data_IF_135014250273
#
_entry.id   IF_135014250273
#
_cell.length_a   1.000
_cell.length_b   1.000
_cell.length_c   1.000
_cell.angle_alpha   90.00
_cell.angle_beta   90.00
_cell.angle_gamma   90.00
#
_symmetry.space_group_name_H-M   'P 1'
#
loop_
_entity.id
_entity.type
_entity.pdbx_description
1 polymer ?
#
# COMPACT_ATOMS: atom_id res chain seq x y z
N UNK A 1 28.46 -49.10 -31.52
CA UNK A 1 29.22 -49.94 -30.19
C UNK A 1 30.04 -48.38 -29.43
N UNK A 2 30.21 -47.35 -28.43
CA UNK A 2 29.99 -46.66 -28.36
C UNK A 2 31.28 -45.49 -28.08
N UNK A 3 31.55 -44.22 -27.43
CA UNK A 3 31.05 -43.56 -26.42
C UNK A 3 31.20 -42.32 -26.24
N UNK A 4 30.42 -41.22 -25.31
CA UNK A 4 31.09 -40.10 -24.75
C UNK A 4 31.16 -38.68 -25.15
N UNK A 5 30.59 -38.02 -24.87
CA UNK A 5 30.09 -36.47 -24.21
C UNK A 5 31.27 -35.27 -23.82
N UNK A 6 31.25 -34.33 -23.87
CA UNK A 6 29.58 -33.08 -23.11
C UNK A 6 29.82 -31.92 -24.00
N UNK A 7 28.31 -31.24 -23.58
CA UNK A 7 28.08 -29.75 -23.30
C UNK A 7 27.74 -28.39 -24.27
N UNK A 8 26.78 -27.65 -23.95
CA UNK A 8 25.83 -26.98 -23.74
C UNK A 8 26.14 -25.15 -24.41
N UNK A 9 25.07 -24.96 -24.00
CA UNK A 9 24.57 -23.82 -24.93
C UNK A 9 23.59 -23.40 -25.58
N UNK A 10 22.70 -22.74 -25.72
CA UNK A 10 22.21 -21.32 -24.91
C UNK A 10 20.44 -21.42 -25.39
N UNK A 11 20.02 -20.41 -24.95
CA UNK A 11 19.08 -19.79 -25.26
C UNK A 11 17.10 -20.83 -25.47
N UNK A 12 16.56 -20.37 -24.51
CA UNK A 12 16.13 -18.73 -23.77
C UNK A 12 14.77 -18.54 -23.51
N UNK A 13 14.36 -18.86 -22.24
CA UNK A 13 13.20 -17.38 -21.59
C UNK A 13 11.71 -18.77 -22.50
N UNK A 14 11.59 -19.20 -21.19
CA UNK A 14 10.37 -19.69 -21.27
C UNK A 14 10.05 -20.05 -19.68
N UNK A 15 10.09 -19.49 -19.36
CA UNK A 15 9.63 -19.50 -17.83
C UNK A 15 9.91 -18.81 -16.70
N UNK A 16 9.20 -17.22 -17.16
CA UNK A 16 9.30 -15.82 -16.23
C UNK A 16 7.56 -16.07 -15.83
N UNK A 17 7.12 -17.24 -15.83
CA UNK A 17 5.60 -17.16 -15.17
C UNK A 17 5.83 -18.36 -13.97
N UNK A 18 7.19 -18.22 -12.93
CA UNK A 18 7.54 -18.47 -11.92
C UNK A 18 6.41 -18.44 -10.57
N UNK A 19 5.21 -19.67 -11.06
CA UNK A 19 4.62 -19.28 -10.14
C UNK A 19 5.06 -18.95 -8.32
N UNK A 20 5.04 -18.28 -7.91
CA UNK A 20 5.42 -18.36 -6.20
C UNK A 20 4.32 -19.17 -6.00
N UNK A 21 4.83 -20.41 -5.52
CA UNK A 21 4.09 -21.33 -4.52
C UNK A 21 4.05 -20.62 -3.31
N UNK A 22 3.44 -19.80 -2.59
CA UNK A 22 3.27 -19.06 -1.55
C UNK A 22 3.46 -20.32 -0.71
N UNK A 23 3.98 -20.19 0.49
CA UNK A 23 4.09 -21.13 1.58
C UNK A 23 2.65 -21.01 2.19
N UNK A 24 1.71 -22.19 2.31
CA UNK A 24 0.50 -22.10 2.68
C UNK A 24 0.21 -21.48 3.92
N UNK A 25 1.50 -21.63 5.14
CA UNK A 25 1.33 -20.79 6.36
C UNK A 25 1.81 -19.92 6.43
N UNK A 26 1.73 -18.84 5.72
CA UNK A 26 1.77 -17.22 5.77
C UNK A 26 1.03 -17.12 5.49
N UNK A 27 -0.32 -16.41 5.84
CA UNK A 27 -1.25 -15.61 5.73
C UNK A 27 -1.15 -14.54 4.72
N UNK A 28 -1.40 -14.46 3.83
CA UNK A 28 -1.36 -13.55 2.78
C UNK A 28 -2.40 -12.27 3.22
N UNK A 29 -1.48 -11.35 2.64
CA UNK A 29 -2.41 -9.97 3.05
C UNK A 29 -3.97 -9.81 2.89
N UNK A 30 -4.70 -9.64 3.77
CA UNK A 30 -6.14 -9.71 3.11
C UNK A 30 -5.69 -8.46 2.08
N UNK A 31 -7.29 -8.85 1.55
CA UNK A 31 -7.43 -8.42 -0.30
C UNK A 31 -8.45 -7.78 0.10
N UNK A 32 -9.13 -6.67 -0.53
CA UNK A 32 -10.73 -5.97 -0.47
C UNK A 32 -11.17 -6.58 -1.37
N UNK A 33 -10.91 -7.88 -2.36
CA UNK A 33 -12.01 -8.46 -3.10
C UNK A 33 -12.58 -9.85 -2.49
N UNK A 34 -11.78 -10.22 -1.38
CA UNK A 34 -12.03 -11.29 -0.59
C UNK A 34 -13.07 -11.21 0.61
N UNK A 35 -13.25 -10.01 0.56
CA UNK A 35 -14.15 -9.53 1.88
C UNK A 35 -15.82 -9.05 1.29
N UNK A 36 -16.31 -9.94 1.46
CA UNK A 36 -18.10 -9.78 0.86
C UNK A 36 -18.45 -8.62 1.89
N UNK A 37 -18.49 -8.47 3.20
CA UNK A 37 -18.99 -7.95 4.18
C UNK A 37 -18.45 -5.97 3.69
N UNK A 38 -17.61 -5.93 3.10
CA UNK A 38 -16.97 -4.72 3.00
C UNK A 38 -17.48 -3.57 2.56
N UNK A 39 -17.91 -2.36 2.75
CA UNK A 39 -18.06 -0.85 2.46
C UNK A 39 -17.89 -0.85 1.02
N UNK A 40 -19.16 -0.47 0.44
CA UNK A 40 -18.70 -0.01 -1.44
C UNK A 40 -17.60 1.13 -1.20
N UNK A 41 -18.02 1.69 -0.14
CA UNK A 41 -16.98 3.14 -0.15
C UNK A 41 -15.13 2.87 -0.03
N UNK A 42 -15.36 1.30 0.73
CA UNK A 42 -13.72 1.26 0.42
C UNK A 42 -13.27 0.09 -0.25
N UNK A 43 -13.82 -0.63 -0.90
CA UNK A 43 -13.87 -1.26 -2.32
C UNK A 43 -13.21 -0.34 -3.06
N UNK A 44 -14.41 0.93 -3.57
CA UNK A 44 -13.73 1.75 -4.49
C UNK A 44 -12.61 2.23 -4.38
N UNK A 45 -12.44 2.64 -3.06
CA UNK A 45 -10.63 3.43 -2.63
C UNK A 45 -9.59 2.47 -2.89
N UNK A 46 -9.90 1.38 -2.67
CA UNK A 46 -9.09 -0.14 -2.94
C UNK A 46 -8.45 -0.09 -4.24
N UNK A 47 -9.62 -0.05 -5.10
CA UNK A 47 -9.84 -0.17 -6.54
C UNK A 47 -8.83 0.63 -7.29
N UNK A 48 -9.14 2.28 -6.73
CA UNK A 48 -8.40 3.30 -7.38
C UNK A 48 -6.78 3.10 -6.89
N UNK A 49 -6.99 3.00 -5.87
CA UNK A 49 -4.90 2.51 -5.48
C UNK A 49 -4.33 1.47 -5.95
N UNK A 50 -5.33 0.17 -6.23
CA UNK A 50 -4.74 -0.72 -7.57
C UNK A 50 -4.71 -0.61 -8.56
N UNK A 51 -5.92 0.45 -9.15
CA UNK A 51 -5.60 0.92 -10.50
C UNK A 51 -4.54 1.77 -10.88
N UNK A 52 -3.67 2.37 -9.97
CA UNK A 52 -2.18 2.73 -9.95
C UNK A 52 -1.84 3.75 -11.35
N UNK A 53 -3.18 4.48 -11.32
CA UNK A 53 -3.67 5.71 -12.83
C UNK A 53 -2.43 6.83 -12.55
N UNK A 54 -1.64 6.64 -12.32
CA UNK A 54 0.04 7.76 -12.28
C UNK A 54 -0.60 8.78 -11.03
N UNK A 55 -1.72 9.09 -10.62
CA UNK A 55 -1.91 10.13 -9.62
C UNK A 55 -3.35 9.79 -9.20
N UNK A 56 -2.89 8.80 -7.66
CA UNK A 56 -4.02 8.56 -7.04
C UNK A 56 -4.68 9.93 -6.17
N UNK A 57 -4.21 10.79 -5.63
CA UNK A 57 -4.30 12.19 -5.45
C UNK A 57 -5.41 12.59 -6.45
N UNK A 58 -5.27 13.24 -7.67
CA UNK A 58 -6.15 13.43 -8.56
C UNK A 58 -7.71 12.52 -8.44
N UNK A 59 -7.30 11.22 -8.46
CA UNK A 59 -8.87 10.37 -8.64
C UNK A 59 -9.43 10.34 -7.42
N UNK A 60 -8.93 10.38 -6.16
CA UNK A 60 -9.38 10.80 -4.94
C UNK A 60 -10.26 11.94 -4.73
N UNK A 61 -9.76 13.00 -5.56
CA UNK A 61 -9.95 14.35 -5.62
C UNK A 61 -11.50 14.00 -6.00
N UNK A 62 -11.20 14.18 -7.05
CA UNK A 62 -12.18 13.91 -8.55
C UNK A 62 -13.45 12.65 -8.11
N UNK A 63 -13.41 11.43 -7.25
CA UNK A 63 -14.17 10.87 -6.28
C UNK A 63 -14.77 12.20 -5.29
N UNK A 64 -14.42 12.89 -4.83
CA UNK A 64 -15.27 13.90 -3.45
C UNK A 64 -15.70 13.00 -2.06
N UNK A 65 -15.17 12.06 -1.88
CA UNK A 65 -15.35 10.71 -0.95
C UNK A 65 -15.12 11.91 0.23
N UNK A 66 -15.79 11.63 1.53
CA UNK A 66 -15.68 11.75 2.62
C UNK A 66 -14.57 11.16 3.27
N UNK A 67 -14.04 11.49 3.45
CA UNK A 67 -13.13 10.11 4.25
C UNK A 67 -12.89 10.07 6.05
N UNK A 68 -13.30 9.25 6.62
CA UNK A 68 -12.85 9.18 8.27
C UNK A 68 -11.68 8.31 8.27
N UNK A 69 -11.05 8.14 9.89
CA UNK A 69 -10.57 7.45 10.52
C UNK A 69 -10.63 6.24 10.36
N UNK A 70 -11.73 5.42 10.46
CA UNK A 70 -12.21 4.07 10.50
C UNK A 70 -11.89 3.61 9.03
N UNK A 71 -12.50 4.49 7.84
CA UNK A 71 -11.90 4.34 6.77
C UNK A 71 -10.29 4.04 5.75
N UNK A 72 -9.96 4.75 6.52
CA UNK A 72 -8.08 4.79 6.41
C UNK A 72 -7.72 4.01 7.06
N UNK A 73 -8.23 3.52 8.23
CA UNK A 73 -7.52 2.19 8.64
C UNK A 73 -8.36 0.92 7.37
N UNK A 74 -9.19 1.00 7.31
CA UNK A 74 -9.48 -0.16 6.77
C UNK A 74 -9.17 -0.29 5.32
N UNK A 75 -8.85 1.07 4.48
CA UNK A 75 -7.86 1.13 3.70
C UNK A 75 -7.05 0.50 3.44
N UNK A 76 -5.93 1.10 4.32
CA UNK A 76 -4.88 0.93 4.78
C UNK A 76 -4.49 -0.88 4.94
N UNK A 77 -5.34 -1.47 5.52
CA UNK A 77 -5.60 -3.13 6.01
C UNK A 77 -5.90 -3.69 4.74
N UNK A 78 -6.22 -3.26 3.77
CA UNK A 78 -6.29 -4.23 2.52
C UNK A 78 -5.51 -3.85 1.27
N UNK A 79 -4.61 -2.49 1.51
CA UNK A 79 -3.80 -2.47 0.57
C UNK A 79 -1.65 -2.51 1.18
N UNK A 80 -1.72 -2.93 2.59
CA UNK A 80 -0.77 -3.62 2.71
C UNK A 80 0.29 -4.22 1.77
N UNK A 81 -0.55 -5.11 0.92
CA UNK A 81 -0.08 -6.17 -0.08
C UNK A 81 0.89 -4.67 -1.60
N UNK A 82 0.45 -3.69 -1.35
CA UNK A 82 0.49 -2.42 -2.37
C UNK A 82 1.27 -1.10 -1.41
N UNK A 83 2.31 -1.61 -0.95
CA UNK A 83 2.85 -0.01 0.33
C UNK A 83 3.04 0.87 -0.46
N UNK A 84 3.41 1.12 -1.93
CA UNK A 84 3.65 2.62 -2.45
C UNK A 84 1.77 2.97 -2.40
N UNK A 85 1.26 2.10 -2.82
CA UNK A 85 -0.24 3.26 -2.96
C UNK A 85 -0.43 3.38 -1.93
N UNK A 86 -0.52 2.56 -0.88
CA UNK A 86 -0.89 2.75 0.31
C UNK A 86 -0.12 4.00 1.22
N UNK A 87 0.70 4.29 1.02
CA UNK A 87 1.45 5.75 1.99
C UNK A 87 1.55 6.72 0.43
N UNK A 88 1.03 6.60 -0.35
CA UNK A 88 0.19 7.45 -1.47
C UNK A 88 -0.42 7.93 -0.73
N UNK A 89 -2.24 7.47 -0.90
CA UNK A 89 -2.90 7.39 -0.29
C UNK A 89 -2.96 7.94 1.41
N UNK A 90 -2.28 7.91 1.94
CA UNK A 90 -1.79 8.20 3.16
C UNK A 90 -1.58 9.70 3.85
N UNK A 91 -0.75 9.84 2.40
CA UNK A 91 0.12 11.13 2.36
C UNK A 91 -1.12 12.30 2.32
N UNK A 92 -1.94 11.55 1.12
CA UNK A 92 -3.19 12.56 0.29
C UNK A 92 -4.39 13.01 1.38
N UNK A 93 -4.76 11.76 2.72
CA UNK A 93 -5.38 11.48 3.63
C UNK A 93 -4.74 12.77 4.41
N UNK A 94 -3.34 13.22 4.67
CA UNK A 94 -2.54 13.60 5.40
C UNK A 94 -2.71 15.39 5.15
N UNK A 95 -2.48 15.60 3.65
CA UNK A 95 -3.16 16.93 3.10
C UNK A 95 -4.24 17.02 2.76
N UNK A 96 -5.10 16.40 2.95
CA UNK A 96 -6.93 16.80 2.61
C UNK A 96 -7.10 17.41 4.18
N UNK A 97 -6.69 16.02 5.33
CA UNK A 97 -6.66 16.57 6.83
C UNK A 97 -6.49 18.19 6.99
N UNK A 98 -5.30 18.58 6.62
CA UNK A 98 -4.27 19.83 6.77
C UNK A 98 -4.85 20.96 5.55
N UNK A 99 -5.31 20.69 4.58
CA UNK A 99 -6.34 21.53 4.55
C UNK A 99 -7.77 21.93 4.50
N UNK A 100 -8.35 20.91 5.19
CA UNK A 100 -9.59 21.12 6.29
C UNK A 100 -9.36 21.94 7.17
N UNK A 101 -8.04 22.20 8.45
CA UNK A 101 -7.81 22.60 9.25
C UNK A 101 -7.62 24.19 8.83
N UNK A 102 -6.76 24.95 7.67
CA UNK A 102 -6.02 25.68 7.25
C UNK A 102 -7.41 26.36 6.80
N UNK A 103 -8.32 25.83 6.08
CA UNK A 103 -9.54 26.31 5.41
C UNK A 103 -10.36 26.52 6.64
N UNK A 104 -10.57 26.25 7.86
CA UNK A 104 -11.25 26.26 9.23
C UNK A 104 -10.73 26.97 9.84
N UNK A 105 -9.66 27.45 9.92
CA UNK A 105 -8.89 28.30 10.52
C UNK A 105 -8.44 28.20 11.85
N UNK A 106 -8.67 26.25 12.02
CA UNK A 106 -7.50 25.62 12.95
C UNK A 106 -6.74 25.77 13.32
N UNK A 107 -6.48 26.26 14.98
CA UNK A 107 -4.63 26.71 14.70
C UNK A 107 -4.02 25.40 16.19
N UNK A 108 -3.07 25.26 16.04
CA UNK A 108 -1.62 26.11 15.47
C UNK A 108 -1.49 24.90 14.43
N UNK A 109 -1.41 25.22 13.75
CA UNK A 109 -1.41 23.81 12.39
C UNK A 109 0.36 23.05 12.57
N UNK A 110 1.56 24.18 12.70
CA UNK A 110 2.80 24.30 12.47
C UNK A 110 3.14 22.70 14.00
N UNK A 111 2.95 23.30 15.45
CA UNK A 111 2.91 22.31 16.19
C UNK A 111 2.27 20.41 16.10
N UNK A 112 0.80 20.51 15.69
CA UNK A 112 0.64 19.13 15.43
C UNK A 112 0.48 18.24 14.27
N UNK A 113 1.69 19.23 13.08
CA UNK A 113 1.96 18.47 11.97
C UNK A 113 3.26 18.50 12.29
N UNK A 114 4.43 19.18 12.88
CA UNK A 114 5.59 18.72 13.65
C UNK A 114 5.31 17.45 14.75
N UNK A 115 4.39 17.82 15.56
CA UNK A 115 3.95 16.62 16.36
C UNK A 115 3.80 15.03 15.72
N UNK A 116 2.90 15.24 14.83
CA UNK A 116 2.67 14.09 13.61
C UNK A 116 3.69 13.81 13.03
N UNK A 117 4.26 14.09 12.67
CA UNK A 117 5.94 13.88 11.97
C UNK A 117 6.96 12.97 13.09
N UNK A 118 7.19 14.01 14.30
CA UNK A 118 8.03 13.52 14.81
C UNK A 118 6.97 12.09 15.74
N UNK A 119 5.90 11.91 16.13
CA UNK A 119 5.13 10.36 16.23
C UNK A 119 5.75 9.14 15.35
N UNK A 120 5.39 9.73 13.97
CA UNK A 120 5.54 9.30 12.84
C UNK A 120 6.45 8.48 12.89
N UNK A 121 8.36 9.38 13.40
CA UNK A 121 9.45 8.92 13.15
C UNK A 121 10.02 8.35 14.42
N UNK A 122 8.81 8.26 15.44
CA UNK A 122 9.61 7.56 16.78
C UNK A 122 9.01 6.40 17.02
N UNK A 123 7.68 6.38 16.50
CA UNK A 123 6.92 4.95 17.34
C UNK A 123 6.33 4.14 15.84
N UNK A 124 6.51 4.86 14.75
CA UNK A 124 5.90 3.76 13.66
C UNK A 124 7.20 3.81 12.22
N UNK A 125 7.86 4.20 12.21
CA UNK A 125 8.91 4.14 11.13
C UNK A 125 10.11 2.84 12.05
N UNK A 126 10.43 2.75 12.75
CA UNK A 126 11.49 1.45 13.31
C UNK A 126 10.24 0.20 13.16
N UNK A 127 9.32 0.48 13.59
CA UNK A 127 7.56 -0.69 13.35
C UNK A 127 7.79 -1.11 11.96
N UNK A 128 7.68 -0.03 10.91
CA UNK A 128 7.30 -0.34 9.87
C UNK A 128 9.13 -0.66 8.84
N UNK A 129 9.83 -0.09 9.31
CA UNK A 129 11.62 -0.65 8.88
C UNK A 129 11.60 -2.35 9.48
N UNK A 130 11.09 -2.65 10.67
CA UNK A 130 11.00 -3.93 10.38
C UNK A 130 10.02 -4.71 10.03
N UNK A 131 8.93 -4.83 9.77
CA UNK A 131 8.07 -4.92 8.69
C UNK A 131 8.47 -5.39 7.32
N UNK A 132 9.10 -3.97 6.77
CA UNK A 132 9.99 -3.93 5.76
C UNK A 132 10.73 -4.94 5.41
N UNK A 133 11.82 -5.43 6.39
CA UNK A 133 13.08 -5.72 6.74
C UNK A 133 12.53 -7.90 6.47
N UNK A 134 11.35 -8.22 7.13
CA UNK A 134 10.72 -9.07 7.52
C UNK A 134 10.18 -9.32 5.69
N UNK A 135 10.03 -8.66 5.05
CA UNK A 135 9.52 -8.85 3.74
C UNK A 135 10.38 -9.79 2.60
N UNK A 136 12.39 -9.06 3.23
CA UNK A 136 13.10 -9.14 1.90
C UNK A 136 13.26 -10.84 2.55
N UNK A 137 12.99 -11.41 3.19
CA UNK A 137 13.77 -12.76 3.76
C UNK A 137 12.81 -13.73 2.64
#
# INVERSE_FOLDING_TARGET
>A
MPDHRPKQSSDSISSLVAKRARNPFVPAFPTYKDAPDLSPKIRFMCEILVSLALDVDAALDDADVRVTSSDVEEVLRFSYAQPLAAVAFFRWVGIKLWSCMVVNGLAPLEERGNLLVSKLKEERLPEACKYAEAMID
#
